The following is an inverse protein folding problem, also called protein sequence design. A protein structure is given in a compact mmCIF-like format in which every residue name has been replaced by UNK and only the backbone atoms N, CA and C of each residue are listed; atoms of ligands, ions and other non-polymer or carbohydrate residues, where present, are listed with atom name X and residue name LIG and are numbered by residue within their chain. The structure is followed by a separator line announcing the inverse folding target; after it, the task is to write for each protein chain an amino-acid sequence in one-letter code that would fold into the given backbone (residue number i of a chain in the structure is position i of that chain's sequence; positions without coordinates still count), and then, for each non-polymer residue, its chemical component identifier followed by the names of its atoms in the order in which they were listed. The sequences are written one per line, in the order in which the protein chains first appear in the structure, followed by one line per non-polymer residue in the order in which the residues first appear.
data_IF_752448201629
#
_entry.id   IF_752448201629
#
_cell.length_a   1.000
_cell.length_b   1.000
_cell.length_c   1.000
_cell.angle_alpha   90.00
_cell.angle_beta   90.00
_cell.angle_gamma   90.00
#
_symmetry.space_group_name_H-M   'P 1'
#
loop_
_entity.id
_entity.type
_entity.pdbx_description
1 polymer ?
#
# COMPACT_ATOMS: atom_id res chain seq x y z
N UNK A 1 6.25 -2.54 20.98
CA UNK A 1 7.77 -3.47 21.31
C UNK A 1 7.30 -4.67 21.82
N UNK A 2 6.75 -4.31 23.41
CA UNK A 2 6.31 -5.25 24.31
C UNK A 2 5.51 -6.02 23.87
N UNK A 3 4.66 -5.63 23.51
CA UNK A 3 3.35 -6.63 22.93
C UNK A 3 3.82 -7.38 21.92
N UNK A 4 4.12 -7.25 21.08
CA UNK A 4 4.91 -8.13 19.90
C UNK A 4 5.94 -9.25 20.31
N UNK A 5 6.55 -8.44 21.08
CA UNK A 5 7.45 -9.92 21.74
C UNK A 5 6.59 -10.88 22.72
N UNK A 6 5.76 -10.44 23.67
CA UNK A 6 5.14 -11.11 24.58
C UNK A 6 3.90 -12.23 23.51
N UNK A 7 3.42 -11.70 22.40
CA UNK A 7 3.59 -12.69 21.59
C UNK A 7 4.06 -13.45 20.88
N UNK A 8 5.58 -14.00 20.78
CA UNK A 8 6.52 -14.53 20.35
C UNK A 8 7.10 -14.29 19.29
N UNK A 9 6.88 -12.58 18.71
CA UNK A 9 7.97 -11.96 17.96
C UNK A 9 9.58 -12.09 18.65
N UNK A 10 9.92 -12.43 17.66
CA UNK A 10 11.70 -12.07 17.27
C UNK A 10 12.04 -10.48 17.60
N UNK A 11 12.62 -9.75 18.88
CA UNK A 11 13.33 -8.42 19.23
C UNK A 11 13.00 -7.68 17.46
N UNK A 12 13.84 -7.65 16.71
CA UNK A 12 14.24 -7.21 15.39
C UNK A 12 12.70 -7.12 14.86
N UNK A 13 11.92 -8.18 14.57
CA UNK A 13 10.27 -8.18 14.20
C UNK A 13 9.58 -7.33 15.08
N UNK A 14 9.71 -7.42 15.84
CA UNK A 14 8.50 -6.36 16.78
C UNK A 14 9.06 -4.79 16.87
N UNK A 15 10.49 -4.75 16.79
CA UNK A 15 11.04 -2.84 16.40
C UNK A 15 10.62 -3.06 15.17
N UNK A 16 10.56 -3.46 13.93
CA UNK A 16 10.21 -3.41 12.66
C UNK A 16 9.23 -2.44 13.03
N UNK A 17 8.23 -3.71 13.69
CA UNK A 17 6.75 -3.02 13.19
C UNK A 17 6.07 -2.40 14.07
N UNK A 18 6.60 -2.26 15.57
CA UNK A 18 6.39 -0.60 16.25
C UNK A 18 6.90 0.47 14.99
N UNK A 19 8.43 0.64 14.97
CA UNK A 19 9.03 1.71 14.55
C UNK A 19 7.85 2.19 12.88
N UNK A 20 7.62 1.02 12.11
CA UNK A 20 6.59 1.04 10.76
C UNK A 20 5.21 1.76 11.28
N UNK A 21 4.63 1.34 12.63
CA UNK A 21 3.12 1.75 12.47
C UNK A 21 3.03 3.61 13.67
N UNK A 22 4.50 3.27 14.17
CA UNK A 22 4.69 4.88 15.02
C UNK A 22 4.82 6.07 13.54
N UNK A 23 5.75 5.75 12.33
CA UNK A 23 5.56 6.48 10.96
C UNK A 23 4.82 7.08 10.48
N UNK A 24 3.70 5.56 10.22
CA UNK A 24 2.63 6.05 9.71
C UNK A 24 2.17 6.86 10.61
N UNK A 25 1.92 6.88 12.12
CA UNK A 25 1.30 7.78 13.07
C UNK A 25 1.27 9.57 12.77
N UNK A 26 3.27 9.31 12.91
CA UNK A 26 3.82 11.22 12.41
C UNK A 26 3.73 11.18 10.96
N UNK A 27 3.16 10.24 10.02
CA UNK A 27 2.77 11.01 8.30
C UNK A 27 1.22 11.15 8.14
N UNK A 28 0.65 11.54 9.16
CA UNK A 28 -0.51 11.33 9.79
C UNK A 28 -1.33 10.39 8.88
N UNK A 29 -1.19 9.01 8.61
CA UNK A 29 -1.61 7.92 8.40
C UNK A 29 -2.34 6.84 8.99
N UNK A 30 -3.09 7.32 10.65
CA UNK A 30 -3.56 6.79 11.28
C UNK A 30 -4.16 5.75 11.24
N UNK A 31 -4.93 5.65 10.03
CA UNK A 31 -5.19 3.97 9.64
C UNK A 31 -4.13 2.83 9.30
N UNK A 32 -2.89 3.39 8.92
CA UNK A 32 -2.05 2.00 9.00
C UNK A 32 -1.06 2.03 10.37
N UNK A 33 -0.84 3.31 11.55
CA UNK A 33 -0.16 3.24 12.66
C UNK A 33 -0.82 2.34 13.45
N UNK A 34 -0.95 2.95 15.15
CA UNK A 34 -0.77 1.99 16.26
C UNK A 34 -2.13 1.62 16.20
N UNK A 35 -3.06 1.98 15.72
CA UNK A 35 -4.52 1.56 15.64
C UNK A 35 -4.25 0.13 15.22
N UNK A 36 -3.68 -0.35 14.64
CA UNK A 36 -3.28 -1.62 13.96
C UNK A 36 -2.95 -2.60 14.94
N UNK A 37 -2.10 -2.26 15.96
CA UNK A 37 -1.56 -3.55 17.11
C UNK A 37 -2.58 -4.09 17.59
N UNK A 38 -4.06 -3.99 18.06
CA UNK A 38 -4.67 -4.38 18.45
C UNK A 38 -5.11 -5.74 17.36
N UNK A 39 -5.41 -5.09 15.89
CA UNK A 39 -5.54 -6.29 14.72
C UNK A 39 -4.65 -7.55 14.50
N UNK A 40 -3.06 -7.02 14.31
CA UNK A 40 -1.90 -7.49 14.44
C UNK A 40 -2.12 -8.96 15.64
N UNK A 41 -2.21 -8.32 16.81
CA UNK A 41 -1.96 -9.22 17.91
C UNK A 41 -3.37 -9.96 18.34
N UNK A 42 -4.15 -10.03 17.47
CA UNK A 42 -5.47 -10.92 17.49
C UNK A 42 -5.15 -12.15 16.38
N UNK A 43 -4.43 -11.45 15.12
CA UNK A 43 -4.30 -12.71 14.49
C UNK A 43 -3.52 -13.39 14.53
N UNK A 44 -2.40 -12.83 15.27
CA UNK A 44 -1.46 -13.94 16.04
C UNK A 44 -1.25 -14.96 17.03
N UNK A 45 -2.53 -14.27 17.64
CA UNK A 45 -3.29 -14.78 18.95
C UNK A 45 -3.87 -16.66 18.14
N UNK A 46 -4.51 -16.00 17.30
CA UNK A 46 -5.01 -16.82 16.26
C UNK A 46 -4.51 -17.66 15.51
N UNK A 47 -3.31 -17.75 15.12
CA UNK A 47 -2.72 -18.28 14.33
C UNK A 47 -3.10 -18.12 13.22
N UNK A 48 -3.82 -17.05 12.64
CA UNK A 48 -3.89 -16.79 11.43
C UNK A 48 -2.50 -16.07 10.89
N UNK A 49 -1.94 -16.03 11.58
CA UNK A 49 -0.46 -14.82 11.17
C UNK A 49 0.43 -14.98 12.34
N UNK A 50 1.50 -15.97 11.67
CA UNK A 50 2.67 -16.42 12.28
C UNK A 50 3.65 -15.24 12.94
N UNK A 51 3.89 -15.38 14.60
CA UNK A 51 4.47 -14.99 15.16
C UNK A 51 5.84 -14.75 15.22
N UNK A 52 6.32 -15.85 15.27
CA UNK A 52 8.02 -16.40 15.17
C UNK A 52 8.24 -16.91 14.13
N UNK A 53 8.23 -15.77 12.87
CA UNK A 53 8.66 -15.95 11.77
C UNK A 53 8.85 -14.66 11.14
N UNK A 54 10.10 -14.95 10.35
CA UNK A 54 11.44 -14.10 9.15
C UNK A 54 10.55 -14.20 7.94
N UNK A 55 10.83 -13.77 7.00
CA UNK A 55 10.57 -13.59 5.73
C UNK A 55 12.04 -13.85 4.84
N UNK A 56 11.62 -15.05 3.89
CA UNK A 56 12.89 -15.27 3.12
C UNK A 56 13.30 -14.62 1.69
N UNK A 57 14.27 -14.39 1.58
CA UNK A 57 14.78 -14.69 -0.69
C UNK A 57 14.35 -15.77 -1.02
N UNK A 58 13.70 -16.15 -1.77
CA UNK A 58 14.09 -17.08 -2.34
C UNK A 58 13.72 -17.11 -3.97
N UNK A 59 14.02 -18.55 -4.51
CA UNK A 59 13.82 -18.43 -5.96
C UNK A 59 12.96 -19.16 -6.68
N UNK A 60 12.05 -18.74 -7.27
CA UNK A 60 11.12 -19.40 -8.20
C UNK A 60 11.69 -20.78 -8.70
N UNK A 61 10.94 -21.22 -9.48
CA UNK A 61 11.09 -22.54 -10.38
C UNK A 61 11.52 -21.96 -11.68
N UNK A 62 11.73 -21.32 -11.62
CA UNK A 62 11.81 -20.35 -13.62
C UNK A 62 12.65 -19.19 -13.08
N UNK A 63 13.95 -19.51 -11.82
CA UNK A 63 14.70 -18.49 -11.61
C UNK A 63 14.58 -16.99 -11.25
N UNK A 64 13.61 -16.66 -10.90
CA UNK A 64 13.42 -14.88 -10.47
C UNK A 64 13.25 -14.93 -8.97
N UNK A 65 13.67 -14.41 -8.67
CA UNK A 65 14.17 -13.78 -6.99
C UNK A 65 12.86 -13.37 -6.64
N UNK A 66 11.98 -13.92 -5.47
CA UNK A 66 11.01 -13.50 -4.67
C UNK A 66 11.09 -13.32 -3.25
N UNK A 67 10.07 -12.67 -2.22
CA UNK A 67 10.52 -12.61 -1.37
C UNK A 67 8.94 -13.87 -0.82
N UNK A 68 9.07 -14.64 0.70
CA UNK A 68 8.61 -15.28 1.31
C UNK A 68 8.29 -15.22 2.43
N UNK A 69 7.40 -14.58 2.71
CA UNK A 69 6.74 -13.68 4.26
C UNK A 69 6.31 -14.74 4.94
N UNK A 70 6.05 -16.10 4.79
CA UNK A 70 6.50 -17.49 5.82
C UNK A 70 4.75 -17.02 6.49
N UNK A 71 3.71 -16.38 6.30
CA UNK A 71 2.37 -16.08 6.78
C UNK A 71 2.65 -15.29 7.83
N UNK A 72 3.83 -14.58 7.87
CA UNK A 72 4.09 -13.97 9.34
C UNK A 72 3.65 -12.37 9.00
N UNK A 73 4.22 -11.26 9.47
CA UNK A 73 4.02 -9.71 9.42
C UNK A 73 4.31 -9.92 7.87
N UNK A 74 3.88 -8.39 7.14
CA UNK A 74 4.11 -8.02 5.98
C UNK A 74 5.24 -6.68 5.97
N UNK A 75 5.41 -6.75 7.46
CA UNK A 75 6.21 -5.14 7.53
C UNK A 75 7.59 -5.27 7.20
N UNK A 76 8.13 -6.46 7.58
CA UNK A 76 9.67 -7.40 7.45
C UNK A 76 9.70 -7.93 6.41
N UNK A 77 8.71 -8.03 5.60
CA UNK A 77 8.91 -9.02 4.51
C UNK A 77 8.86 -7.70 3.30
N UNK A 78 8.61 -6.90 3.52
CA UNK A 78 8.64 -5.26 2.26
C UNK A 78 9.56 -4.66 3.00
N UNK A 79 10.39 -4.69 3.66
CA UNK A 79 11.59 -4.04 4.43
C UNK A 79 12.86 -5.09 3.12
N UNK A 80 12.48 -6.34 3.58
CA UNK A 80 13.61 -7.27 3.21
C UNK A 80 13.46 -7.17 1.40
N UNK A 81 12.02 -6.97 0.78
CA UNK A 81 11.68 -6.90 -0.84
C UNK A 81 12.39 -5.38 -1.28
N UNK A 82 11.69 -4.23 -0.57
CA UNK A 82 12.63 -3.28 -1.31
C UNK A 82 14.51 -3.43 -1.16
N UNK A 83 15.25 -4.03 -0.07
CA UNK A 83 16.37 -4.27 0.20
C UNK A 83 16.84 -5.12 -1.05
N UNK A 84 15.96 -6.26 -1.28
CA UNK A 84 16.67 -7.08 -2.09
C UNK A 84 16.53 -6.57 -3.64
N UNK A 85 15.48 -5.71 -3.64
CA UNK A 85 15.42 -5.01 -5.30
C UNK A 85 15.81 -3.87 -6.01
N UNK A 86 16.67 -3.13 -4.74
CA UNK A 86 17.32 -2.14 -4.56
C UNK A 86 18.53 -2.77 -4.90
N UNK A 87 18.88 -3.98 -4.21
CA UNK A 87 20.17 -4.64 -4.63
C UNK A 87 20.26 -5.17 -5.69
N UNK A 88 19.68 -5.42 -6.17
CA UNK A 88 19.20 -6.17 -7.66
C UNK A 88 19.39 -5.15 -8.83
N UNK A 89 18.83 -4.19 -8.33
CA UNK A 89 18.60 -2.80 -9.56
C UNK A 89 19.66 -2.35 -9.70
N UNK A 90 20.37 -1.81 -8.34
CA UNK A 90 21.80 -1.44 -8.44
C UNK A 90 22.80 -1.86 -9.81
N UNK A 91 22.72 -3.42 -9.66
CA UNK A 91 23.31 -3.94 -10.51
C UNK A 91 23.16 -4.07 -11.82
N UNK A 92 21.70 -4.19 -12.70
CA UNK A 92 21.10 -4.38 -13.24
C UNK A 92 20.81 -3.16 -13.90
N UNK A 93 20.19 -2.46 -13.09
CA UNK A 93 19.58 -0.94 -13.70
C UNK A 93 17.87 -1.18 -13.68
N UNK A 94 17.67 -1.87 -13.29
CA UNK A 94 16.28 -2.56 -13.23
C UNK A 94 16.01 -3.95 -12.22
N UNK A 95 15.06 -3.90 -11.63
CA UNK A 95 14.59 -5.46 -10.92
C UNK A 95 13.12 -5.28 -11.09
N UNK A 96 12.64 -6.43 -10.65
CA UNK A 96 11.78 -6.84 -9.95
C UNK A 96 11.62 -7.96 -9.21
N UNK A 97 10.36 -8.07 -7.89
CA UNK A 97 10.61 -9.29 -6.80
C UNK A 97 9.46 -9.19 -6.06
N UNK A 98 8.48 -10.32 -6.75
CA UNK A 98 7.11 -10.84 -6.15
C UNK A 98 7.43 -10.62 -4.78
N UNK A 99 6.54 -10.66 -3.96
CA UNK A 99 6.54 -11.21 -2.21
C UNK A 99 4.52 -11.68 -2.16
N UNK A 100 4.79 -12.86 -1.40
CA UNK A 100 3.69 -13.73 -1.14
C UNK A 100 3.80 -14.13 0.16
N UNK A 101 2.47 -14.98 0.76
CA UNK A 101 2.65 -14.88 2.17
C UNK A 101 2.58 -14.24 3.24
N UNK A 102 2.22 -13.24 2.90
CA UNK A 102 2.39 -12.09 3.78
C UNK A 102 1.26 -11.60 4.82
N UNK A 103 1.64 -11.36 5.81
CA UNK A 103 -0.33 -10.59 6.48
C UNK A 103 0.02 -8.75 5.90
N UNK A 104 -0.57 -8.52 6.57
CA UNK A 104 -0.77 -6.12 6.11
C UNK A 104 0.67 -6.32 6.66
N UNK A 105 1.01 -5.25 5.77
CA UNK A 105 2.16 -4.55 4.84
C UNK A 105 2.83 -3.37 5.42
N UNK A 106 1.51 -2.80 5.88
CA UNK A 106 1.89 -1.13 7.04
C UNK A 106 1.51 0.00 5.67
N UNK A 107 2.09 1.21 5.66
CA UNK A 107 2.13 2.15 4.93
C UNK A 107 3.05 1.83 3.35
N UNK A 108 2.50 2.15 2.65
CA UNK A 108 3.93 1.73 1.33
C UNK A 108 4.67 2.74 0.77
N UNK A 109 3.66 4.12 1.30
CA UNK A 109 4.55 5.64 1.20
C UNK A 109 6.30 5.32 1.77
N UNK A 110 6.05 4.60 3.07
CA UNK A 110 7.38 4.43 4.13
C UNK A 110 8.64 4.11 3.41
N UNK A 111 8.36 3.09 2.70
CA UNK A 111 9.04 2.18 1.72
C UNK A 111 9.93 2.61 0.50
N UNK A 112 8.77 3.63 -0.26
CA UNK A 112 9.02 4.05 -1.66
C UNK A 112 9.81 5.11 -1.29
N UNK A 113 9.05 5.76 0.17
CA UNK A 113 10.26 7.18 -0.09
C UNK A 113 11.77 6.93 0.45
N UNK A 114 11.77 5.83 1.38
CA UNK A 114 13.14 5.17 1.54
C UNK A 114 13.94 5.00 0.19
N UNK A 115 13.21 4.49 -0.29
CA UNK A 115 13.76 3.63 -1.58
C UNK A 115 13.85 4.55 -2.51
N UNK A 116 13.16 6.15 -2.61
CA UNK A 116 13.68 7.05 -3.40
C UNK A 116 14.95 8.19 -3.31
N UNK A 117 14.68 7.92 -1.95
CA UNK A 117 16.15 8.71 -0.95
C UNK A 117 17.34 8.70 -1.23
N UNK A 118 17.51 6.78 -2.06
CA UNK A 118 18.32 6.54 -2.24
C UNK A 118 18.71 6.74 -4.07
N UNK A 119 17.70 7.37 -4.31
CA UNK A 119 17.95 7.29 -6.22
C UNK A 119 16.97 6.65 -6.56
N UNK A 120 16.04 5.46 -6.43
CA UNK A 120 15.51 4.65 -7.01
C UNK A 120 13.98 4.61 -7.16
N UNK A 121 13.26 5.36 -8.78
CA UNK A 121 12.11 5.06 -9.26
C UNK A 121 11.60 3.31 -9.03
N UNK A 122 10.63 3.44 -7.64
CA UNK A 122 9.81 2.20 -7.27
C UNK A 122 8.54 2.40 -7.85
N UNK A 123 7.77 1.00 -8.20
CA UNK A 123 6.41 0.62 -8.53
C UNK A 123 6.13 -0.31 -7.63
N UNK A 124 4.69 -0.20 -6.65
CA UNK A 124 4.49 -1.47 -5.98
C UNK A 124 2.73 -1.40 -5.79
N UNK A 125 2.70 -2.40 -6.22
CA UNK A 125 0.97 -2.87 -5.97
C UNK A 125 0.88 -4.25 -5.37
N UNK A 126 -0.44 -4.22 -4.97
CA UNK A 126 -0.88 -5.33 -4.17
C UNK A 126 -2.09 -6.07 -4.69
N UNK A 127 -2.34 -7.16 -4.80
CA UNK A 127 -3.95 -7.82 -5.12
C UNK A 127 -4.06 -9.19 -4.70
N UNK A 128 -4.93 -9.70 -5.52
CA UNK A 128 -5.31 -11.43 -4.85
C UNK A 128 -5.98 -11.42 -3.66
N UNK A 129 -7.15 -12.43 -3.96
CA UNK A 129 -8.08 -12.63 -2.93
C UNK A 129 -9.15 -12.42 -3.17
N UNK A 130 -9.59 -12.02 -4.05
CA UNK A 130 -11.25 -11.10 -4.58
C UNK A 130 -12.26 -11.98 -3.77
N UNK A 131 -12.07 -13.36 -4.02
CA UNK A 131 -13.19 -14.15 -3.53
C UNK A 131 -13.22 -13.77 -1.81
N UNK A 132 -12.34 -13.46 -1.15
CA UNK A 132 -12.70 -13.46 0.33
C UNK A 132 -12.34 -11.96 0.90
N UNK A 133 -12.08 -10.98 0.43
CA UNK A 133 -11.47 -9.51 0.22
C UNK A 133 -12.27 -8.68 -0.33
N UNK A 134 -13.66 -9.26 -0.96
CA UNK A 134 -14.70 -8.33 -1.78
C UNK A 134 -14.62 -7.02 -1.07
N UNK A 135 -14.36 -5.73 -0.69
CA UNK A 135 -14.42 -4.46 -0.79
C UNK A 135 -15.19 -2.82 -1.59
N UNK A 136 -14.25 -3.49 -2.86
CA UNK A 136 -14.38 -2.46 -3.54
C UNK A 136 -15.52 -3.08 -4.97
N UNK A 137 -16.50 -2.44 -5.28
CA UNK A 137 -17.51 -3.06 -6.19
C UNK A 137 -16.77 -2.43 -7.74
N UNK A 138 -16.48 -3.33 -8.84
CA UNK A 138 -16.55 -3.19 -9.91
C UNK A 138 -17.09 -1.73 -11.09
N UNK A 139 -16.71 -1.38 -11.50
CA UNK A 139 -17.34 -0.14 -12.29
C UNK A 139 -18.78 -0.82 -12.76
N UNK A 140 -19.66 -0.21 -12.32
CA UNK A 140 -20.87 -0.74 -12.82
C UNK A 140 -21.11 -1.64 -12.30
N UNK A 141 -20.56 -2.35 -11.11
CA UNK A 141 -20.80 -4.00 -10.21
C UNK A 141 -22.18 -3.13 -9.58
N UNK A 142 -22.90 -3.84 -8.74
CA UNK A 142 -23.71 -3.52 -7.38
C UNK A 142 -23.00 -4.22 -6.07
N UNK A 143 -21.90 -4.65 -6.15
CA UNK A 143 -21.71 -5.08 -4.66
C UNK A 143 -19.72 -5.69 -4.59
N UNK A 144 -19.29 -5.87 -3.74
CA UNK A 144 -17.80 -5.67 -3.65
C UNK A 144 -17.41 -7.10 -3.66
N UNK A 145 -16.34 -6.86 -4.81
CA UNK A 145 -15.60 -7.85 -5.83
C UNK A 145 -14.26 -7.44 -5.29
N UNK A 146 -13.45 -6.48 -5.68
CA UNK A 146 -12.31 -6.68 -5.23
C UNK A 146 -11.46 -6.44 -3.70
N UNK A 147 -10.24 -6.37 -3.66
CA UNK A 147 -9.81 -5.45 -2.35
C UNK A 147 -9.30 -4.00 -2.56
N UNK A 148 -8.97 -3.47 -1.82
CA UNK A 148 -8.67 -2.29 -2.45
C UNK A 148 -7.49 -1.88 -3.27
N UNK A 149 -6.70 -2.64 -3.31
CA UNK A 149 -5.51 -3.18 -4.60
C UNK A 149 -4.79 -1.59 -4.64
N UNK A 150 -3.88 -1.58 -3.86
CA UNK A 150 -3.28 -0.38 -3.65
C UNK A 150 -1.82 -0.02 -4.59
N UNK A 151 -1.84 0.95 -4.99
CA UNK A 151 -0.09 1.45 -5.74
C UNK A 151 0.04 2.75 -4.90
N UNK A 152 1.75 2.10 -5.00
CA UNK A 152 2.30 3.31 -4.58
C UNK A 152 3.43 3.30 -5.36
N UNK A 153 3.79 4.22 -5.75
CA UNK A 153 4.97 4.89 -6.16
C UNK A 153 5.71 5.82 -6.09
N UNK A 154 6.95 5.89 -5.86
CA UNK A 154 8.13 6.78 -5.35
C UNK A 154 8.87 6.95 -6.12
N UNK A 155 9.26 8.32 -6.17
CA UNK A 155 10.76 8.74 -7.26
C UNK A 155 11.67 9.68 -6.08
N UNK A 156 12.40 9.96 -6.64
CA UNK A 156 13.76 11.30 -6.42
C UNK A 156 13.13 12.52 -6.68
N UNK A 157 12.76 13.38 -6.01
CA UNK A 157 12.20 14.44 -6.00
C UNK A 157 12.96 15.73 -5.87
N UNK A 158 12.67 17.00 -6.01
CA UNK A 158 13.19 18.09 -6.02
C UNK A 158 14.04 18.75 -4.52
N UNK A 159 14.22 20.00 -4.43
CA UNK A 159 14.55 20.60 -3.03
C UNK A 159 13.86 20.03 -1.53
N UNK A 160 12.60 19.37 -1.70
CA UNK A 160 11.96 19.08 -0.66
C UNK A 160 11.74 17.44 -0.17
N UNK A 161 12.75 16.71 -0.95
CA UNK A 161 12.60 15.41 -1.25
C UNK A 161 12.01 14.74 -2.20
N UNK A 162 11.87 13.02 -1.87
CA UNK A 162 11.07 12.38 -2.81
C UNK A 162 9.35 13.02 -3.03
N UNK A 163 8.83 12.52 -4.44
CA UNK A 163 7.66 12.51 -4.26
C UNK A 163 7.53 11.12 -4.34
N UNK A 164 6.13 10.69 -3.53
CA UNK A 164 5.85 9.31 -3.05
C UNK A 164 3.98 9.57 -3.33
N UNK A 165 3.62 8.79 -4.36
CA UNK A 165 2.37 8.38 -4.71
C UNK A 165 1.71 7.04 -3.45
N UNK A 166 0.62 7.18 -2.75
CA UNK A 166 0.53 5.86 -1.84
C UNK A 166 -0.92 5.89 -1.69
N UNK A 167 -1.88 5.00 -2.35
CA UNK A 167 -2.98 5.12 -2.30
C UNK A 167 -3.81 3.61 -2.74
N UNK A 168 -5.05 3.64 -1.74
CA UNK A 168 -5.81 2.73 -2.44
C UNK A 168 -6.72 3.09 -3.58
N UNK A 169 -7.51 2.24 -4.57
CA UNK A 169 -7.99 2.12 -5.71
C UNK A 169 -9.56 2.50 -5.12
N UNK A 170 -9.92 2.38 -3.93
CA UNK A 170 -10.91 2.73 -3.73
C UNK A 170 -11.58 3.83 -3.20
N UNK A 171 -12.60 4.74 -3.63
CA UNK A 171 -12.78 6.22 -3.39
C UNK A 171 -12.51 6.69 -2.01
N UNK A 172 -12.61 5.51 -0.72
CA UNK A 172 -12.74 5.86 0.21
C UNK A 172 -11.26 4.57 1.46
N UNK A 173 -10.87 4.77 1.95
CA UNK A 173 -10.38 4.17 2.82
C UNK A 173 -11.22 3.03 3.72
N UNK A 174 -11.05 2.03 4.00
CA UNK A 174 -12.36 1.26 5.03
C UNK A 174 -12.07 2.09 6.45
N UNK A 175 -10.96 2.20 6.91
CA UNK A 175 -10.77 2.99 7.94
C UNK A 175 -11.67 3.88 8.48
N UNK A 176 -12.01 5.07 7.40
CA UNK A 176 -12.79 6.11 7.51
C UNK A 176 -14.25 5.60 7.87
N UNK A 177 -14.74 4.73 6.90
CA UNK A 177 -16.03 4.26 7.06
C UNK A 177 -16.02 3.38 8.43
N UNK A 178 -15.20 2.97 9.11
CA UNK A 178 -15.43 2.16 10.77
C UNK A 178 -15.32 3.63 11.56
N UNK A 179 -15.01 4.72 11.30
CA UNK A 179 -14.42 6.04 12.06
C UNK A 179 -15.93 7.02 11.84
N UNK A 180 -16.66 7.12 11.02
CA UNK A 180 -17.98 7.54 10.23
C UNK A 180 -18.67 6.76 11.64
N UNK A 181 -18.96 5.47 11.34
CA UNK A 181 -19.80 4.79 11.81
C UNK A 181 -19.67 5.06 13.50
N UNK A 182 -18.47 5.05 13.67
CA UNK A 182 -18.19 4.95 15.28
C UNK A 182 -18.40 6.42 15.63
N UNK A 183 -18.66 7.76 15.12
CA UNK A 183 -18.98 8.61 15.18
C UNK A 183 -20.04 8.85 14.83
N UNK A 184 -21.00 8.16 14.43
CA UNK A 184 -22.54 8.07 13.62
C UNK A 184 -22.47 9.57 13.33
N UNK A 185 -21.63 9.63 11.60
CA UNK A 185 -21.39 10.94 11.23
C UNK A 185 -21.69 9.81 9.64
N UNK A 186 -22.16 10.87 8.50
CA UNK A 186 -22.09 10.33 7.21
C UNK A 186 -20.77 10.32 6.49
N UNK A 187 -20.70 9.58 5.61
CA UNK A 187 -19.24 9.48 4.32
C UNK A 187 -19.56 10.32 3.53
N UNK A 188 -18.89 10.98 2.97
CA UNK A 188 -19.07 11.95 1.00
C UNK A 188 -19.88 11.36 0.71
N UNK A 189 -20.44 12.04 -0.52
CA UNK A 189 -21.20 11.70 -1.17
C UNK A 189 -20.43 10.73 -1.98
N UNK A 190 -20.77 9.63 -2.97
CA UNK A 190 -20.42 8.99 -4.16
C UNK A 190 -19.15 7.86 -3.65
N UNK A 191 -19.17 7.40 -2.37
CA UNK A 191 -18.29 6.44 -1.39
C UNK A 191 -18.36 5.41 -1.53
N UNK A 192 -19.60 4.95 -1.15
CA UNK A 192 -19.71 3.67 -1.26
C UNK A 192 -21.90 3.75 -1.93
N UNK A 193 -21.59 2.41 -1.96
CA UNK A 193 -23.13 1.78 -2.48
C UNK A 193 -23.80 1.03 -1.23
N UNK A 194 -25.05 0.89 -1.47
CA UNK A 194 -25.72 -0.14 -0.28
C UNK A 194 -25.71 -1.89 -1.10
N UNK A 195 -26.25 -2.66 -0.10
CA UNK A 195 -26.08 -4.11 -0.84
C UNK A 195 -27.30 -3.98 -2.21
N UNK A 196 -28.16 -2.97 -2.37
CA UNK A 196 -28.70 -2.98 -3.86
C UNK A 196 -27.98 -2.03 -4.53
N UNK A 197 -26.88 -1.69 -4.26
CA UNK A 197 -26.50 -1.19 -5.08
C UNK A 197 -26.62 0.36 -5.56
N UNK A 198 -27.12 0.61 -4.53
CA UNK A 198 -27.74 2.20 -4.63
C UNK A 198 -26.63 3.47 -4.23
N UNK A 199 -26.17 4.32 -5.16
CA UNK A 199 -25.32 4.96 -3.90
C UNK A 199 -25.57 5.40 -2.46
N UNK A 200 -25.36 5.49 -1.66
CA UNK A 200 -25.49 5.64 -0.14
C UNK A 200 -24.17 6.48 0.66
N UNK A 201 -24.99 7.61 1.80
CA UNK A 201 -23.40 7.86 2.39
C UNK A 201 -23.64 7.55 4.22
N UNK A 202 -24.51 6.44 4.17
CA UNK A 202 -24.57 5.97 5.68
C UNK A 202 -23.18 4.74 5.68
N UNK A 203 -22.64 4.87 6.62
CA UNK A 203 -21.36 3.81 6.73
C UNK A 203 -21.86 2.87 7.17
N UNK A 204 -23.25 2.60 7.71
CA UNK A 204 -23.72 0.73 8.33
C UNK A 204 -24.14 0.45 6.99
N UNK A 205 -24.37 0.76 5.84
CA UNK A 205 -24.90 0.37 4.70
C UNK A 205 -23.49 -0.63 4.11
N UNK A 206 -22.28 -0.59 4.32
CA UNK A 206 -21.54 -1.26 3.51
C UNK A 206 -20.87 -2.12 4.73
N UNK A 207 -21.55 -2.41 5.81
CA UNK A 207 -21.34 -3.76 7.10
C UNK A 207 -22.45 -4.46 6.53
N UNK A 208 -23.58 -3.42 6.07
CA UNK A 208 -25.01 -4.34 5.60
C UNK A 208 -24.57 -5.19 4.04
N UNK A 209 -23.77 -5.30 3.83
CA UNK A 209 -23.36 -5.86 2.31
C UNK A 209 -23.10 -5.34 1.51
N UNK A 210 -22.64 -3.90 1.68
CA UNK A 210 -22.57 -2.66 0.55
C UNK A 210 -21.18 -2.81 0.13
N UNK A 211 -20.46 -1.86 -0.73
CA UNK A 211 -19.19 -1.53 -1.29
C UNK A 211 -18.73 -0.21 -1.19
N UNK A 212 -17.46 -0.21 -1.21
CA UNK A 212 -16.61 0.88 -1.73
C UNK A 212 -17.29 1.76 -3.50
N UNK A 213 -17.07 2.40 -3.60
CA UNK A 213 -17.05 2.93 -5.45
C UNK A 213 -15.50 2.97 -5.57
N UNK A 214 -14.36 2.68 -6.91
CA UNK A 214 -13.81 3.09 -7.02
C UNK A 214 -13.54 4.81 -7.54
N UNK A 215 -12.31 5.04 -7.47
CA UNK A 215 -12.10 6.00 -7.34
C UNK A 215 -11.69 6.05 -8.58
N UNK A 216 -12.71 7.54 -9.07
CA UNK A 216 -12.25 8.15 -10.26
C UNK A 216 -13.02 7.06 -11.46
N UNK A 217 -14.16 6.55 -10.82
CA UNK A 217 -14.71 5.18 -11.58
C UNK A 217 -14.34 4.22 -12.21
N UNK A 218 -14.40 4.62 -13.70
CA UNK A 218 -13.72 3.06 -14.49
C UNK A 218 -11.99 3.13 -14.63
N UNK A 219 -11.32 4.77 -14.19
CA UNK A 219 -10.07 4.37 -14.43
C UNK A 219 -9.86 3.59 -12.85
N UNK A 220 -9.81 4.11 -11.63
CA UNK A 220 -9.74 3.29 -10.72
C UNK A 220 -10.14 1.71 -10.50
N UNK A 221 -11.11 1.62 -11.28
CA UNK A 221 -11.55 -0.03 -11.31
C UNK A 221 -10.34 -0.93 -12.71
N UNK A 222 -9.76 -0.40 -13.43
CA UNK A 222 -9.13 -0.36 -14.02
C UNK A 222 -7.56 -0.88 -13.59
N UNK A 223 -7.12 0.29 -12.43
CA UNK A 223 -6.00 0.08 -11.81
C UNK A 223 -6.12 -1.16 -10.70
N UNK A 224 -7.20 -1.50 -10.16
CA UNK A 224 -8.16 -2.05 -9.37
C UNK A 224 -8.13 -3.76 -9.72
N UNK A 225 -8.52 -3.87 -11.17
CA UNK A 225 -8.07 -5.05 -12.21
C UNK A 225 -6.68 -5.70 -12.19
N UNK A 226 -5.94 -4.38 -12.93
CA UNK A 226 -4.32 -5.02 -12.88
C UNK A 226 -3.73 -5.12 -12.16
N UNK A 227 -4.01 -4.91 -10.95
CA UNK A 227 -3.54 -5.43 -9.03
C UNK A 227 -3.85 -6.85 -9.38
N UNK A 228 -5.02 -6.59 -9.18
CA UNK A 228 -5.62 -8.42 -8.77
C UNK A 228 -5.38 -9.24 -9.90
N UNK A 229 -5.05 -8.89 -11.35
CA UNK A 229 -4.66 -9.72 -12.30
C UNK A 229 -2.80 -9.87 -11.79
N UNK A 230 -2.36 -9.26 -11.61
CA UNK A 230 -0.79 -9.47 -11.21
C UNK A 230 -0.86 -10.43 -9.61
N UNK A 231 -1.41 -9.76 -8.83
CA UNK A 231 -1.60 -10.68 -7.61
C UNK A 231 -2.41 -12.05 -7.56
N UNK A 232 -2.93 -12.66 -8.16
CA UNK A 232 -3.75 -13.46 -8.15
C UNK A 232 -3.21 -14.20 -9.69
N UNK A 233 -3.63 -13.78 -10.52
CA UNK A 233 -3.20 -14.56 -12.02
C UNK A 233 -1.49 -14.73 -12.46
N UNK A 234 -0.88 -13.78 -12.24
CA UNK A 234 0.48 -13.79 -12.27
C UNK A 234 1.36 -14.17 -11.45
N UNK A 235 1.04 -14.10 -10.05
CA UNK A 235 1.74 -14.52 -8.71
C UNK A 235 1.32 -15.94 -8.40
N UNK A 236 0.24 -16.06 -8.00
CA UNK A 236 -0.94 -17.48 -7.75
C UNK A 236 -1.81 -16.67 -6.58
N UNK A 237 -2.57 -18.25 -5.98
CA UNK A 237 -3.09 -17.83 -4.95
C UNK A 237 -2.58 -17.00 -3.47
N UNK A 238 -3.48 -16.30 -2.89
CA UNK A 238 -2.79 -15.06 -1.93
C UNK A 238 -3.42 -15.44 -0.59
N UNK A 239 -2.47 -15.48 0.25
CA UNK A 239 -2.66 -15.83 1.82
C UNK A 239 -1.83 -15.38 2.77
N UNK A 240 -1.73 -14.65 3.50
CA UNK A 240 -3.55 -14.41 4.00
C UNK A 240 -3.96 -13.54 3.68
N UNK A 241 -3.35 -12.25 2.87
CA UNK A 241 -4.00 -11.11 2.21
C UNK A 241 -3.81 -11.04 0.81
N UNK A 242 -3.00 -9.97 0.68
CA UNK A 242 -2.40 -9.75 -1.00
C UNK A 242 -1.22 -10.17 -1.13
N UNK A 243 -0.70 -11.04 -1.94
CA UNK A 243 0.20 -11.22 -2.84
C UNK A 243 0.91 -9.53 -3.75
N UNK A 244 1.96 -9.10 -3.35
CA UNK A 244 2.60 -7.87 -3.85
C UNK A 244 3.61 -8.07 -5.18
N UNK A 245 3.85 -7.11 -5.98
CA UNK A 245 4.56 -7.17 -6.84
C UNK A 245 5.40 -5.59 -6.73
N UNK A 246 6.71 -5.39 -6.74
CA UNK A 246 7.46 -4.15 -6.78
C UNK A 246 8.57 -4.58 -8.09
N UNK A 247 8.97 -2.86 -8.20
CA UNK A 247 9.60 -3.15 -9.21
C UNK A 247 10.58 -2.02 -9.01
N UNK A 248 11.92 -1.88 -8.93
CA UNK A 248 12.97 -0.69 -8.84
C UNK A 248 13.45 -0.60 -10.05
N UNK A 249 13.68 0.92 -10.63
CA UNK A 249 14.88 1.39 -11.12
C UNK A 249 15.73 2.06 -10.95
N UNK A 250 16.68 1.85 -10.84
CA UNK A 250 18.32 3.27 -10.86
C UNK A 250 17.72 4.44 -12.01
N UNK A 251 17.66 5.41 -11.28
CA UNK A 251 17.68 6.78 -12.04
C UNK A 251 18.71 7.43 -12.16
N UNK A 252 19.84 6.68 -11.68
CA UNK A 252 21.53 6.82 -12.41
C UNK A 252 21.66 6.79 -13.39
N UNK A 253 20.97 5.50 -14.02
CA UNK A 253 21.13 4.98 -15.34
C UNK A 253 20.73 5.91 -16.49
N UNK A 254 19.55 7.06 -16.31
CA UNK A 254 19.24 7.90 -17.10
C UNK A 254 19.80 9.40 -16.74
N UNK A 255 19.91 9.25 -15.44
CA UNK A 255 20.42 10.84 -15.43
C UNK A 255 20.66 11.13 -14.25
N UNK A 256 22.06 11.91 -13.95
CA UNK A 256 22.78 12.29 -12.49
C UNK A 256 22.43 12.78 -11.80
N UNK A 257 22.28 12.11 -10.67
CA UNK A 257 21.08 12.57 -9.60
C UNK A 257 21.17 14.21 -9.36
N UNK A 258 21.78 15.43 -9.58
CA UNK A 258 21.98 16.61 -9.25
C UNK A 258 21.25 17.54 -10.57
N UNK A 259 21.14 16.74 -11.74
CA UNK A 259 20.38 17.19 -12.97
C UNK A 259 18.98 16.72 -12.56
N UNK A 260 18.77 15.61 -12.24
CA UNK A 260 17.69 15.30 -11.88
C UNK A 260 16.75 15.42 -10.93
N UNK A 261 17.61 15.94 -9.77
CA UNK A 261 16.65 17.05 -8.65
C UNK A 261 15.98 18.08 -9.18
N UNK A 262 17.39 19.36 -10.03
CA UNK A 262 16.90 20.41 -10.47
C UNK A 262 16.00 19.91 -11.18
N UNK A 263 15.74 19.21 -12.46
CA UNK A 263 14.48 19.18 -13.14
C UNK A 263 13.52 18.77 -12.35
N UNK A 264 13.26 17.77 -11.38
CA UNK A 264 12.38 17.90 -10.92
C UNK A 264 11.67 18.92 -9.99
N UNK A 265 12.65 19.52 -8.94
CA UNK A 265 12.63 20.74 -8.95
C UNK A 265 11.76 21.63 -9.58
N UNK A 266 12.16 21.98 -10.49
CA UNK A 266 11.74 23.13 -11.92
C UNK A 266 10.25 22.77 -11.99
N UNK A 267 9.80 21.40 -12.23
CA UNK A 267 8.29 20.61 -12.09
C UNK A 267 7.74 21.27 -11.30
N UNK A 268 7.88 20.67 -10.24
CA UNK A 268 7.20 20.25 -8.77
C UNK A 268 7.25 22.24 -8.45
N UNK A 269 7.62 23.24 -8.53
CA UNK A 269 7.58 24.72 -8.36
C UNK A 269 7.27 25.78 -9.32
N UNK A 270 6.99 25.05 -10.54
CA UNK A 270 5.66 25.21 -11.61
C UNK A 270 4.69 24.88 -11.10
N UNK A 271 4.29 23.62 -10.66
CA UNK A 271 2.80 23.01 -9.93
C UNK A 271 2.52 24.18 -8.30
N UNK A 272 3.41 23.75 -7.94
CA UNK A 272 3.35 24.51 -6.53
C UNK A 272 3.46 26.05 -6.75
N UNK A 273 3.57 26.43 -7.53
CA UNK A 273 3.08 28.19 -7.86
C UNK A 273 1.86 28.39 -9.05
N UNK A 274 0.80 27.47 -9.17
CA UNK A 274 -0.83 27.75 -9.78
C UNK A 274 -1.05 27.60 -8.87
N UNK A 275 -1.71 28.98 -9.02
CA UNK A 275 -3.26 29.49 -8.29
C UNK A 275 -4.04 28.68 -8.01
N UNK A 276 -4.84 28.57 -6.78
CA UNK A 276 -5.16 27.58 -6.15
C UNK A 276 -6.19 28.03 -6.56
N UNK A 277 -7.62 26.98 -6.75
CA UNK A 277 -9.03 26.61 -6.95
C UNK A 277 -9.61 27.48 -6.10
N UNK A 278 -10.39 27.64 -5.51
CA UNK A 278 -11.79 28.32 -5.02
C UNK A 278 -11.91 27.52 -3.93
N UNK A 279 -11.66 27.53 -2.75
CA UNK A 279 -11.89 26.62 -1.83
C UNK A 279 -10.82 25.63 -1.53
N UNK A 280 -9.49 25.89 -2.21
CA UNK A 280 -8.30 25.54 -1.74
C UNK A 280 -7.16 26.30 -1.12
N UNK A 281 -6.47 26.38 0.01
CA UNK A 281 -5.61 27.36 -0.05
C UNK A 281 -4.35 27.77 -0.55
N UNK A 282 -3.62 25.93 -1.24
CA UNK A 282 -2.38 25.89 -2.18
C UNK A 282 -2.83 24.58 -3.11
N UNK A 283 -1.79 24.30 -4.00
CA UNK A 283 -1.81 23.05 -4.80
C UNK A 283 -0.75 22.40 -3.62
N UNK A 284 -0.98 21.39 -3.84
CA UNK A 284 -0.69 20.01 -2.98
C UNK A 284 0.24 19.25 -3.63
N UNK A 285 1.48 19.26 -3.06
CA UNK A 285 2.63 17.71 -4.14
C UNK A 285 2.31 16.42 -3.21
N UNK A 286 1.89 15.50 -3.83
CA UNK A 286 2.11 14.17 -2.96
C UNK A 286 3.37 13.98 -2.33
N UNK A 287 3.51 13.29 -1.28
CA UNK A 287 4.77 12.84 -0.58
C UNK A 287 4.81 13.66 0.90
#
# INVERSE_FOLDING_TARGET
VDIFNRLGCYDDTSQAITDHLIDANLCGVESHGVMRVMQYAERMRSGTLGADVRPEVRTTETGATMIDGGMGSGIPAMSLAYETVISLARDSGLAAVPIINTGHTGRHGAYADAAAAQGFLTICTGGGNHRVHGQVAPHGGARGMLPTNPWCIGIPGGDLGPVVMDFATGRIAGGWIYAAQSAGALLPEDCVIDRDGNPTRDPQAYFDGGAILPMGGHKGYALSLMAELIGEAMLGPSSPECNWFLLAVDTRRFRQPEALQAAAEEVLADLRNCPPAPGFEKVEIPG
#
